data_IF_995908115206
#
_entry.id   IF_995908115206
#
_cell.length_a   1.000
_cell.length_b   1.000
_cell.length_c   1.000
_cell.angle_alpha   90.00
_cell.angle_beta   90.00
_cell.angle_gamma   90.00
#
_symmetry.space_group_name_H-M   'P 1'
#
loop_
_entity.id
_entity.type
_entity.pdbx_description
1 polymer ?
#
# COMPACT_ATOMS: atom_id res chain seq x y z
N UNK A 1 17.04 -14.89 8.23
CA UNK A 1 16.03 -15.67 7.17
C UNK A 1 15.07 -14.56 6.75
N UNK A 2 15.42 -14.49 5.68
CA UNK A 2 14.24 -13.37 4.97
C UNK A 2 13.28 -13.81 4.46
N UNK A 3 12.12 -13.98 5.38
CA UNK A 3 10.72 -14.46 4.80
C UNK A 3 10.41 -13.77 3.77
N UNK A 4 10.15 -15.05 2.50
CA UNK A 4 8.94 -14.49 1.49
C UNK A 4 8.04 -13.52 1.81
N UNK A 5 8.06 -12.46 1.39
CA UNK A 5 6.66 -11.77 1.57
C UNK A 5 5.24 -12.74 0.81
N UNK A 6 4.61 -13.23 1.71
CA UNK A 6 3.42 -13.83 1.31
C UNK A 6 2.32 -13.28 0.68
N UNK A 7 1.40 -12.62 -0.52
CA UNK A 7 0.33 -12.34 -0.84
C UNK A 7 -1.02 -13.10 -0.25
N UNK A 8 -1.52 -12.89 0.68
CA UNK A 8 -2.82 -13.11 1.63
C UNK A 8 -3.87 -12.84 0.47
N UNK A 9 -3.83 -11.87 -0.11
CA UNK A 9 -5.30 -11.01 -0.70
C UNK A 9 -4.53 -10.60 -2.23
N UNK A 10 -5.57 -10.95 -3.30
CA UNK A 10 -4.86 -10.55 -4.50
C UNK A 10 -6.03 -9.48 -5.13
N UNK A 11 -5.55 -8.81 -6.17
CA UNK A 11 -6.37 -7.74 -6.86
C UNK A 11 -7.85 -8.90 -7.37
N UNK A 12 -8.90 -8.87 -6.95
CA UNK A 12 -10.07 -8.99 -7.60
C UNK A 12 -10.44 -10.42 -7.35
N UNK A 13 -9.95 -10.79 -5.79
CA UNK A 13 -10.56 -11.80 -5.45
C UNK A 13 -12.07 -11.48 -4.48
N UNK A 14 -12.90 -12.47 -4.28
CA UNK A 14 -13.55 -12.01 -3.45
C UNK A 14 -13.52 -11.55 -1.41
N UNK A 15 -13.76 -10.63 -1.88
CA UNK A 15 -14.00 -10.06 -0.20
C UNK A 15 -14.90 -10.77 0.47
N UNK A 16 -16.43 -9.85 -0.06
CA UNK A 16 -17.92 -10.50 0.75
C UNK A 16 -18.81 -10.28 -0.31
N UNK A 17 -19.69 -11.34 -0.65
CA UNK A 17 -20.61 -11.38 -1.86
C UNK A 17 -20.07 -10.98 -2.94
N UNK A 18 -20.17 -9.65 -3.55
CA UNK A 18 -19.92 -9.36 -4.57
C UNK A 18 -18.87 -8.41 -4.61
N UNK A 19 -18.73 -7.72 -3.27
CA UNK A 19 -17.42 -6.87 -3.36
C UNK A 19 -16.45 -7.96 -3.39
N UNK A 20 -15.10 -7.03 -4.01
CA UNK A 20 -13.44 -7.57 -4.61
C UNK A 20 -12.91 -6.51 -4.05
N UNK A 21 -11.52 -7.36 -3.46
CA UNK A 21 -10.23 -6.37 -3.78
C UNK A 21 -9.67 -5.74 -4.40
N UNK A 22 -9.76 -4.31 -3.91
CA UNK A 22 -8.87 -3.63 -5.63
C UNK A 22 -7.53 -2.92 -5.31
N UNK A 23 -7.20 -3.71 -4.04
CA UNK A 23 -5.32 -3.98 -4.17
C UNK A 23 -4.82 -5.51 -3.62
N UNK A 24 -4.17 -5.61 -3.05
CA UNK A 24 -3.67 -6.52 -2.62
C UNK A 24 -3.02 -6.33 -0.88
N UNK A 25 -3.19 -7.49 -0.17
CA UNK A 25 -2.62 -7.55 1.05
C UNK A 25 -1.40 -8.57 1.02
N UNK A 26 -0.31 -7.95 1.66
CA UNK A 26 1.21 -8.48 1.30
C UNK A 26 1.42 -8.81 3.01
N UNK A 27 1.58 -10.17 3.63
CA UNK A 27 1.59 -10.33 4.64
C UNK A 27 4.01 -9.92 5.44
N UNK A 28 3.71 -9.32 6.09
CA UNK A 28 5.26 -8.86 6.30
C UNK A 28 5.48 -8.52 7.80
N UNK A 29 6.25 -8.53 8.23
CA UNK A 29 6.25 -8.34 10.01
C UNK A 29 6.24 -6.92 10.39
N UNK A 30 5.42 -6.81 11.50
CA UNK A 30 5.53 -5.47 12.16
C UNK A 30 6.43 -4.31 12.37
N UNK A 31 6.68 -3.14 11.90
CA UNK A 31 7.92 -2.74 12.14
C UNK A 31 8.63 -2.89 10.58
N UNK A 32 8.14 -3.68 9.70
CA UNK A 32 8.93 -3.86 8.43
C UNK A 32 8.50 -2.44 7.38
N UNK A 33 10.01 -2.17 6.70
CA UNK A 33 9.62 -0.91 5.61
C UNK A 33 8.77 -1.16 4.93
N UNK A 34 7.61 -0.45 5.05
CA UNK A 34 6.97 0.21 3.47
C UNK A 34 7.96 1.02 2.81
N UNK A 35 8.05 0.66 1.67
CA UNK A 35 8.49 1.10 0.43
C UNK A 35 8.10 1.70 -0.57
N UNK A 36 8.25 3.08 -1.25
CA UNK A 36 7.43 3.82 -2.69
C UNK A 36 8.26 2.93 -4.20
N UNK A 37 6.95 2.69 -4.25
CA UNK A 37 7.69 1.55 -5.67
C UNK A 37 8.29 2.69 -6.83
N UNK A 38 7.98 3.98 -6.68
CA UNK A 38 8.62 4.85 -8.11
C UNK A 38 8.50 5.83 -7.39
N UNK A 39 9.52 6.61 -8.41
CA UNK A 39 9.60 8.13 -7.81
C UNK A 39 7.70 9.11 -7.61
N UNK A 40 7.48 10.01 -6.91
CA UNK A 40 6.54 10.52 -6.11
C UNK A 40 6.32 11.56 -5.64
N UNK A 41 5.09 12.06 -5.44
CA UNK A 41 4.63 13.17 -4.49
C UNK A 41 3.87 12.42 -3.37
N UNK A 42 4.14 12.80 -1.76
CA UNK A 42 3.10 12.05 -1.09
C UNK A 42 1.78 12.99 -1.30
N UNK A 43 0.46 12.72 -1.31
CA UNK A 43 -0.48 13.56 -1.61
C UNK A 43 -1.67 13.27 -0.42
N UNK A 44 -1.17 11.72 0.35
CA UNK A 44 -2.04 11.96 1.37
C UNK A 44 -0.71 10.81 2.89
N UNK A 45 -1.04 10.96 3.81
CA UNK A 45 -0.52 10.05 5.34
C UNK A 45 -1.15 10.44 6.43
N UNK A 46 -2.22 9.67 5.99
CA UNK A 46 -3.62 10.03 7.16
C UNK A 46 -4.58 9.04 7.06
N UNK A 47 -4.75 8.21 8.43
CA UNK A 47 -6.52 7.39 8.20
C UNK A 47 -7.37 7.61 7.49
N UNK A 48 -7.26 6.62 6.77
CA UNK A 48 -8.48 5.89 6.13
C UNK A 48 -9.50 5.03 6.81
N UNK A 49 -10.99 5.47 6.54
CA UNK A 49 -11.82 3.84 7.53
C UNK A 49 -11.87 2.63 6.63
N UNK A 50 -11.02 1.59 7.21
CA UNK A 50 -10.77 0.09 6.59
C UNK A 50 -9.70 -0.06 6.09
N UNK A 51 -8.80 0.92 6.00
CA UNK A 51 -7.59 0.99 5.64
C UNK A 51 -6.02 1.42 6.50
N UNK A 52 -6.60 1.91 7.27
CA UNK A 52 -5.85 2.37 8.60
C UNK A 52 -5.31 3.30 8.32
N UNK A 53 -3.75 3.63 8.85
CA UNK A 53 -3.01 4.60 8.25
C UNK A 53 -2.10 4.75 7.47
N UNK A 54 -2.37 5.40 6.33
CA UNK A 54 -2.45 5.21 4.77
C UNK A 54 -1.43 6.62 4.21
N UNK A 55 -0.51 5.57 3.46
CA UNK A 55 0.08 6.81 2.55
C UNK A 55 0.17 6.89 0.63
N UNK A 56 -0.52 7.72 0.23
CA UNK A 56 -0.74 8.12 -1.25
C UNK A 56 0.38 9.02 -1.59
N UNK A 57 0.88 8.09 -2.67
CA UNK A 57 1.81 8.87 -3.52
C UNK A 57 1.11 8.53 -4.90
N UNK A 58 1.27 10.30 -5.71
CA UNK A 58 1.03 10.72 -6.98
C UNK A 58 2.17 10.62 -8.08
N UNK A 59 2.37 9.48 -8.90
CA UNK A 59 3.46 9.39 -9.69
C UNK A 59 3.82 9.62 -11.21
N UNK A 60 3.22 11.05 -11.41
CA UNK A 60 2.45 12.08 -12.49
C UNK A 60 1.39 10.98 -13.34
N UNK A 61 0.52 11.73 -14.04
CA UNK A 61 -0.36 11.15 -15.10
C UNK A 61 -1.43 10.78 -14.21
N UNK A 62 -2.05 10.96 -13.56
CA UNK A 62 -2.49 10.54 -12.83
C UNK A 62 -2.62 9.10 -12.06
N UNK A 63 -1.43 8.70 -12.02
CA UNK A 63 -0.87 7.48 -11.64
C UNK A 63 -1.03 7.31 -10.11
N UNK A 64 -1.68 6.65 -9.39
CA UNK A 64 -0.95 6.65 -7.66
C UNK A 64 -0.98 5.25 -7.12
N UNK A 65 -0.15 5.35 -6.33
CA UNK A 65 -0.33 3.70 -5.49
C UNK A 65 -0.73 4.63 -3.80
N UNK A 66 -0.90 3.49 -3.00
CA UNK A 66 -1.69 3.47 -1.86
C UNK A 66 -1.23 2.64 -0.50
N UNK A 67 -1.05 2.72 0.52
CA UNK A 67 0.24 2.16 1.02
C UNK A 67 -0.87 1.78 2.37
N UNK A 68 -1.70 0.78 2.77
CA UNK A 68 -2.57 0.76 3.95
C UNK A 68 -1.75 -0.60 4.97
N UNK A 69 -2.50 -0.21 6.03
CA UNK A 69 -2.38 -0.61 7.33
C UNK A 69 -0.98 -0.26 8.26
N UNK A 70 -0.68 0.77 8.03
CA UNK A 70 0.49 1.01 8.55
C UNK A 70 0.70 1.11 10.24
N UNK A 71 1.45 0.59 10.73
CA UNK A 71 1.61 1.49 12.02
C UNK A 71 1.90 2.98 12.56
N UNK A 72 2.73 3.33 11.27
CA UNK A 72 3.59 4.67 11.33
C UNK A 72 3.89 5.36 9.67
N UNK A 73 3.58 6.53 9.74
CA UNK A 73 4.17 6.94 8.59
C UNK A 73 5.58 7.68 8.68
N UNK A 74 6.18 7.86 7.85
CA UNK A 74 8.04 8.33 7.85
C UNK A 74 7.84 9.22 7.03
N UNK A 75 7.04 9.93 6.42
CA UNK A 75 7.33 10.73 5.71
C UNK A 75 5.87 11.85 5.61
N UNK A 76 6.17 13.12 5.26
CA UNK A 76 5.30 14.17 5.29
C UNK A 76 4.46 14.25 4.10
N UNK A 77 3.22 14.96 4.23
CA UNK A 77 2.01 15.43 2.77
C UNK A 77 2.84 16.20 2.31
N UNK A 78 3.11 16.86 0.90
CA UNK A 78 3.84 16.96 0.15
C UNK A 78 5.00 16.86 -0.24
N UNK A 79 5.77 16.02 0.35
CA UNK A 79 7.39 15.14 -0.04
C UNK A 79 7.61 14.89 -0.79
N UNK A 80 8.46 15.14 -1.90
CA UNK A 80 9.07 14.27 -2.79
C UNK A 80 9.68 12.80 -2.26
N UNK A 81 9.79 11.92 -3.09
CA UNK A 81 10.20 10.45 -2.73
C UNK A 81 10.30 10.08 -3.70
N UNK A 82 11.50 9.25 -3.56
CA UNK A 82 12.54 7.97 -4.77
C UNK A 82 12.03 6.70 -4.58
N UNK A 83 12.17 6.06 -5.73
CA UNK A 83 11.64 4.47 -5.81
C UNK A 83 12.40 4.25 -5.01
N UNK A 84 12.10 2.81 -4.19
CA UNK A 84 13.00 2.25 -3.23
C UNK A 84 12.70 3.24 -1.83
N UNK A 85 12.16 4.16 -1.37
CA UNK A 85 12.44 5.02 -0.07
C UNK A 85 11.49 4.38 0.81
N UNK A 86 12.08 4.22 2.05
CA UNK A 86 11.17 4.03 3.36
C UNK A 86 10.28 5.37 3.73
N UNK A 87 9.07 5.22 3.27
CA UNK A 87 7.89 5.67 3.58
C UNK A 87 6.96 5.72 4.41
N UNK A 88 6.43 4.48 4.87
CA UNK A 88 5.89 3.83 6.27
C UNK A 88 6.61 2.58 6.70
N UNK A 89 5.85 2.09 8.41
CA UNK A 89 6.25 1.14 8.68
C UNK A 89 5.17 -0.06 8.56
N UNK A 90 5.25 -1.34 8.08
CA UNK A 90 3.72 -1.82 8.31
C UNK A 90 3.19 -1.90 9.97
N UNK A 91 1.84 -2.46 9.82
CA UNK A 91 1.08 -2.99 11.08
C UNK A 91 -0.31 -3.09 10.96
N UNK A 92 -0.65 -2.91 11.85
CA UNK A 92 -2.74 -3.62 12.15
C UNK A 92 -3.30 -2.76 12.11
N UNK A 93 -2.97 -1.56 11.61
CA UNK A 93 -3.97 -0.25 11.71
C UNK A 93 -5.62 -0.81 10.72
N UNK A 94 -5.27 -1.21 9.89
CA UNK A 94 -6.57 -1.77 8.99
C UNK A 94 -7.73 -2.68 9.64
N UNK A 95 -7.41 -3.16 11.40
CA UNK A 95 -7.98 -4.02 11.93
C UNK A 95 -7.99 -5.75 11.57
N UNK A 96 -7.40 -5.70 10.49
CA UNK A 96 -6.58 -7.18 10.34
C UNK A 96 -5.75 -8.12 11.62
N UNK A 97 -5.63 -8.86 11.55
CA UNK A 97 -5.60 -10.06 12.99
C UNK A 97 -4.25 -10.07 12.75
N UNK A 98 -2.90 -10.14 11.42
CA UNK A 98 -1.79 -10.35 11.25
C UNK A 98 -1.43 -9.05 10.46
N UNK A 99 -0.15 -8.51 10.99
CA UNK A 99 1.05 -7.34 10.33
C UNK A 99 0.85 -7.78 8.77
N UNK A 100 0.88 -6.67 7.81
CA UNK A 100 1.07 -6.80 6.97
C UNK A 100 0.51 -5.29 5.91
N UNK A 101 0.52 -5.32 4.88
CA UNK A 101 0.70 -3.74 3.97
C UNK A 101 -0.36 -4.13 3.12
N UNK A 102 -1.54 -3.31 3.43
CA UNK A 102 -2.55 -3.52 2.16
C UNK A 102 -1.81 -2.35 0.61
N UNK A 103 -1.87 -2.57 -0.64
CA UNK A 103 -1.21 -1.93 -1.68
C UNK A 103 -2.10 -2.01 -2.83
N UNK A 104 -2.27 -0.69 -3.60
CA UNK A 104 -3.39 -0.59 -4.53
C UNK A 104 -2.31 0.72 -5.27
N UNK A 105 -3.13 -0.12 -6.76
CA UNK A 105 -2.10 1.36 -7.45
C UNK A 105 -3.71 1.33 -8.55
N UNK A 106 -3.72 3.15 -8.46
CA UNK A 106 -4.81 3.54 -9.14
C UNK A 106 -4.30 4.20 -10.44
N UNK A 107 -4.94 3.84 -11.55
CA UNK A 107 -4.70 4.82 -13.05
C UNK A 107 -6.46 5.13 -13.56
N UNK A 108 -5.91 6.94 -13.66
CA UNK A 108 -7.02 7.40 -13.73
C UNK A 108 -8.11 7.72 -12.90
N UNK A 109 -7.74 7.66 -11.73
CA UNK A 109 -8.86 6.92 -10.51
C UNK A 109 -9.59 5.82 -10.64
N UNK A 110 -9.28 4.80 -11.49
CA UNK A 110 -9.23 3.66 -11.15
C UNK A 110 -8.69 2.26 -10.89
N UNK A 111 -8.51 1.81 -9.62
CA UNK A 111 -8.19 0.56 -9.06
C UNK A 111 -7.63 -0.31 -10.32
N UNK A 112 -6.24 -0.93 -10.57
CA UNK A 112 -5.47 -1.72 -11.42
C UNK A 112 -5.12 -2.77 -10.80
N UNK A 113 -4.86 -3.99 -11.09
CA UNK A 113 -4.43 -4.79 -10.90
C UNK A 113 -3.31 -4.71 -10.51
N UNK A 114 -2.30 -4.72 -8.96
CA UNK A 114 -0.93 -3.67 -9.30
C UNK A 114 0.44 -4.50 -9.19
N UNK A 115 0.17 -6.24 -10.08
CA UNK A 115 1.23 -7.06 -9.98
C UNK A 115 1.93 -7.09 -10.86
N UNK A 116 1.49 -6.21 -11.63
CA UNK A 116 2.50 -6.18 -12.92
C UNK A 116 3.79 -4.97 -12.89
N UNK A 117 3.37 -4.02 -11.44
CA UNK A 117 4.48 -3.03 -10.93
C UNK A 117 5.39 -3.42 -10.18
N UNK A 118 4.68 -5.19 -9.27
CA UNK A 118 6.07 -5.53 -8.89
C UNK A 118 6.54 -5.79 -9.33
N UNK A 119 8.00 -5.31 -9.35
CA UNK A 119 8.92 -6.52 -9.92
C UNK A 119 9.44 -7.30 -9.67
N UNK A 120 10.32 -8.29 -10.33
CA UNK A 120 11.05 -9.65 -9.81
C UNK A 120 11.78 -9.16 -8.35
#
# INVERSE_FOLDING_TARGET
MAGKSQVSHRFGEALQGELRWKGMVINAPEGSEVRAIADGRVLLADWLQGYGLVVVIEHGKSDMSLYGYNQSAIVSVGAQVKAGQPIALVGTSGGQGEPSLYFEIRRQGQAVNPQPWLGK
#
